data_IF_028560226210
#
_entry.id   IF_028560226210
#
_cell.length_a   1.000
_cell.length_b   1.000
_cell.length_c   1.000
_cell.angle_alpha   90.00
_cell.angle_beta   90.00
_cell.angle_gamma   90.00
#
_symmetry.space_group_name_H-M   'P 1'
#
loop_
_entity.id
_entity.type
_entity.pdbx_description
1 polymer ?
#
# COMPACT_ATOMS: atom_id res chain seq x y z
N UNK A 1 10.68 1.81 20.86
CA UNK A 1 10.58 2.75 19.99
C UNK A 1 12.28 3.29 19.75
N UNK A 2 13.19 3.15 19.12
CA UNK A 2 14.57 3.64 19.47
C UNK A 2 14.43 5.05 19.07
N UNK A 3 15.45 5.82 19.87
CA UNK A 3 15.69 6.86 20.13
C UNK A 3 16.22 7.48 18.69
N UNK A 4 15.64 8.35 17.77
CA UNK A 4 16.60 9.07 17.11
C UNK A 4 17.91 10.15 17.34
N UNK A 5 18.44 9.40 17.06
CA UNK A 5 20.11 10.88 17.12
C UNK A 5 19.89 11.84 16.12
N UNK A 6 19.75 12.67 16.41
CA UNK A 6 19.83 13.89 15.36
C UNK A 6 21.22 14.20 15.60
N UNK A 7 22.27 13.95 14.05
CA UNK A 7 23.17 14.41 13.93
C UNK A 7 23.34 16.25 13.30
N UNK A 8 22.61 16.54 12.69
CA UNK A 8 22.45 17.77 12.44
C UNK A 8 20.86 18.45 12.17
N UNK A 9 20.70 19.34 12.55
CA UNK A 9 19.31 20.28 11.95
C UNK A 9 19.15 20.92 10.76
N UNK A 10 17.88 20.26 10.32
CA UNK A 10 17.37 20.77 8.88
C UNK A 10 16.01 20.58 9.07
N UNK A 11 15.57 22.21 7.90
CA UNK A 11 14.26 21.61 7.55
C UNK A 11 13.93 20.74 6.34
N UNK A 12 12.68 20.36 5.83
CA UNK A 12 12.34 19.79 4.41
C UNK A 12 12.47 20.51 3.90
N UNK A 13 13.02 20.11 2.59
CA UNK A 13 12.60 20.46 1.10
C UNK A 13 11.46 20.63 0.60
N UNK A 14 10.97 21.63 -0.22
CA UNK A 14 9.38 21.72 -0.58
C UNK A 14 8.95 20.48 -1.51
N UNK A 15 9.72 18.60 -1.46
CA UNK A 15 9.47 17.91 -2.60
C UNK A 15 8.50 16.61 -1.78
N UNK A 16 7.88 16.41 -2.33
CA UNK A 16 7.13 15.14 -1.27
C UNK A 16 5.93 15.59 -0.67
N UNK A 17 5.33 14.47 0.09
CA UNK A 17 4.46 14.75 0.76
C UNK A 17 4.21 13.66 1.89
N UNK A 18 3.72 14.32 2.83
CA UNK A 18 3.73 13.89 4.33
C UNK A 18 2.62 12.67 3.94
N UNK A 19 2.89 10.89 4.59
CA UNK A 19 2.15 9.77 4.58
C UNK A 19 0.53 10.53 3.82
N UNK A 20 0.49 11.34 5.14
CA UNK A 20 -1.13 11.74 5.34
C UNK A 20 -1.85 12.93 4.33
N UNK A 21 -0.73 13.28 3.74
CA UNK A 21 -1.00 14.40 2.46
C UNK A 21 -0.96 14.39 1.20
N UNK A 22 -0.87 13.07 0.93
CA UNK A 22 -0.43 12.75 -0.29
C UNK A 22 -1.98 12.67 -1.06
N UNK A 23 -1.57 13.04 -2.48
CA UNK A 23 -2.79 13.06 -3.44
C UNK A 23 -2.94 11.72 -3.60
N UNK A 24 -5.00 11.33 -4.07
CA UNK A 24 -4.78 10.09 -4.17
C UNK A 24 -4.19 8.77 -4.82
N UNK A 25 -3.88 9.83 -6.03
CA UNK A 25 -2.98 8.92 -6.99
C UNK A 25 -1.62 7.99 -6.48
N UNK A 26 -1.14 9.03 -5.75
CA UNK A 26 0.11 8.47 -4.86
C UNK A 26 -0.17 7.97 -3.37
N UNK A 27 -1.53 7.81 -3.24
CA UNK A 27 -2.08 6.97 -2.20
C UNK A 27 -2.00 5.24 -2.62
N UNK A 28 -2.85 5.31 -4.25
CA UNK A 28 -3.07 4.11 -4.61
C UNK A 28 -1.20 3.64 -5.27
N UNK A 29 -0.67 4.56 -5.79
CA UNK A 29 0.66 3.81 -6.16
C UNK A 29 1.31 3.16 -4.71
N UNK A 30 1.20 4.17 -3.61
CA UNK A 30 2.41 3.56 -2.48
C UNK A 30 1.18 3.35 -1.29
N UNK A 31 0.06 2.81 -2.21
CA UNK A 31 -0.89 2.18 -0.85
C UNK A 31 -0.68 0.28 -0.22
N UNK A 32 -0.92 0.43 1.31
CA UNK A 32 -1.45 -0.91 1.00
C UNK A 32 -2.54 -1.26 2.09
N UNK A 33 -3.23 -3.09 1.68
CA UNK A 33 -4.87 -2.92 2.07
C UNK A 33 -4.71 -4.24 2.70
N UNK A 34 -4.64 -3.99 4.05
CA UNK A 34 -4.94 -5.04 5.32
C UNK A 34 -6.12 -5.62 4.75
N UNK A 35 -6.07 -6.52 4.17
CA UNK A 35 -7.40 -7.14 3.46
C UNK A 35 -7.41 -8.39 4.29
N UNK A 36 -8.90 -8.69 4.73
CA UNK A 36 -9.70 -9.94 5.50
C UNK A 36 -9.95 -10.80 3.69
N UNK A 37 -9.15 -11.91 3.63
CA UNK A 37 -9.24 -12.56 2.57
C UNK A 37 -10.22 -13.60 2.63
N UNK A 38 -11.83 -13.38 1.91
CA UNK A 38 -12.57 -14.51 1.77
C UNK A 38 -12.36 -15.78 1.37
N UNK A 39 -13.01 -16.93 2.52
CA UNK A 39 -12.93 -18.50 1.98
C UNK A 39 -13.30 -18.31 0.28
N UNK A 40 -12.86 -19.68 -0.36
CA UNK A 40 -13.49 -20.26 -1.66
C UNK A 40 -12.17 -19.52 -2.60
N UNK A 41 -12.09 -18.30 -2.98
CA UNK A 41 -11.04 -17.72 -3.96
C UNK A 41 -9.69 -17.37 -3.90
N UNK A 42 -9.05 -17.69 -4.80
CA UNK A 42 -7.34 -17.84 -4.56
C UNK A 42 -6.70 -16.26 -4.42
N UNK A 43 -5.71 -16.43 -3.50
CA UNK A 43 -5.25 -15.18 -3.45
C UNK A 43 -5.09 -13.90 -4.47
N UNK A 44 -4.78 -14.77 -5.09
CA UNK A 44 -4.07 -14.28 -7.02
C UNK A 44 -6.07 -13.62 -7.48
N UNK A 45 -6.76 -14.55 -7.30
CA UNK A 45 -8.14 -14.02 -8.16
C UNK A 45 -8.45 -12.98 -7.14
N UNK A 46 -8.57 -12.82 -5.82
CA UNK A 46 -9.03 -11.84 -4.47
C UNK A 46 -7.83 -10.27 -5.27
N UNK A 47 -6.78 -10.53 -5.21
CA UNK A 47 -5.85 -9.55 -5.75
C UNK A 47 -5.99 -8.94 -7.63
N UNK A 48 -6.94 -9.44 -8.67
CA UNK A 48 -7.02 -9.19 -9.55
C UNK A 48 -8.87 -8.41 -9.86
N UNK A 49 -9.49 -9.15 -8.55
CA UNK A 49 -10.76 -8.32 -8.20
C UNK A 49 -10.33 -7.04 -7.59
N UNK A 50 -9.73 -6.98 -6.81
CA UNK A 50 -9.26 -5.92 -6.22
C UNK A 50 -8.85 -4.85 -7.08
N UNK A 51 -7.61 -5.42 -8.01
CA UNK A 51 -7.50 -4.14 -9.20
C UNK A 51 -8.70 -3.46 -9.96
N UNK A 52 -9.45 -4.51 -10.91
CA UNK A 52 -10.22 -4.01 -11.32
C UNK A 52 -11.44 -3.15 -10.57
N UNK A 53 -11.85 -3.19 -9.33
CA UNK A 53 -12.86 -2.50 -8.90
C UNK A 53 -11.82 -0.93 -8.72
N UNK A 54 -10.80 -0.66 -8.29
CA UNK A 54 -9.83 0.46 -7.84
C UNK A 54 -9.50 1.20 -9.31
N UNK A 55 -9.64 0.31 -10.19
CA UNK A 55 -9.52 0.57 -11.71
C UNK A 55 -7.94 0.63 -11.74
N UNK A 56 -7.40 0.43 -11.13
CA UNK A 56 -5.65 0.46 -10.64
C UNK A 56 -4.72 0.25 -11.93
N UNK A 57 -4.13 1.15 -13.03
CA UNK A 57 -3.34 0.84 -13.96
C UNK A 57 -2.69 0.21 -13.61
N UNK A 58 -1.78 0.68 -12.66
CA UNK A 58 -0.29 0.30 -11.89
C UNK A 58 -0.23 -1.21 -11.85
N UNK A 59 0.73 -1.77 -10.83
CA UNK A 59 1.38 -2.96 -10.68
C UNK A 59 0.44 -3.20 -9.19
N UNK A 60 -0.17 -4.86 -8.67
CA UNK A 60 -0.36 -5.06 -7.89
C UNK A 60 -0.44 -6.49 -6.93
N UNK A 61 -0.03 -6.84 -5.72
CA UNK A 61 0.45 -8.20 -5.55
C UNK A 61 0.08 -8.41 -4.55
N UNK A 62 0.22 -9.48 -3.67
CA UNK A 62 -0.12 -9.77 -2.51
C UNK A 62 0.91 -10.47 -1.42
N UNK A 63 0.89 -10.50 -0.51
CA UNK A 63 2.27 -10.52 0.32
C UNK A 63 2.68 -12.05 0.55
N UNK A 64 1.67 -13.13 0.74
CA UNK A 64 1.42 -14.35 0.48
C UNK A 64 0.60 -14.79 0.36
N UNK A 65 0.67 -16.64 0.03
CA UNK A 65 -0.98 -16.96 -0.64
C UNK A 65 -1.26 -17.84 0.30
N UNK A 66 -2.73 -17.24 1.05
CA UNK A 66 -3.50 -17.88 1.75
C UNK A 66 -4.24 -19.14 0.88
N UNK A 67 -4.49 -20.37 1.17
CA UNK A 67 -5.63 -21.51 0.84
C UNK A 67 -6.73 -21.13 0.40
N UNK A 68 -7.49 -21.75 0.05
CA UNK A 68 -8.80 -21.31 -0.52
C UNK A 68 -10.05 -22.14 0.75
N UNK A 69 -9.64 -22.60 1.72
CA UNK A 69 -9.97 -23.40 2.12
C UNK A 69 -10.45 -22.92 3.97
#
# INVERSE_FOLDING_TARGET
MEEIIIKQECEPGPYGFEPRDRPLDMYLDHGIINLDKPRGPTSHAVTQKIRRILRFPGKIGHSGTLATS
#
